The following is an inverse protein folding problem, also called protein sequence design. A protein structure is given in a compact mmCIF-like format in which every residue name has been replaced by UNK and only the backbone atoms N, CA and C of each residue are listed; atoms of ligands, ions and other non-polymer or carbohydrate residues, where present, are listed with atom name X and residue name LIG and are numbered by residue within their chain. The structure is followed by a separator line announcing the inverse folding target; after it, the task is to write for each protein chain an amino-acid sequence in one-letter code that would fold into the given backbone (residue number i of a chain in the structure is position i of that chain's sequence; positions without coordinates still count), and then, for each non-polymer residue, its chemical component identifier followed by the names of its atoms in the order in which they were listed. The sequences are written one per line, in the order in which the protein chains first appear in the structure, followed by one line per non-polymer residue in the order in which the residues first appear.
data_IF_579289958981
#
_entry.id   IF_579289958981
#
_cell.length_a   1.000
_cell.length_b   1.000
_cell.length_c   1.000
_cell.angle_alpha   90.00
_cell.angle_beta   90.00
_cell.angle_gamma   90.00
#
_symmetry.space_group_name_H-M   'P 1'
#
loop_
_entity.id
_entity.type
_entity.pdbx_description
1 polymer ?
#
# COMPACT_ATOMS: atom_id res chain seq x y z
N UNK A 1 6.38 -22.81 -6.63
CA UNK A 1 5.59 -23.97 -6.16
C UNK A 1 6.34 -25.56 -6.06
N UNK A 2 7.50 -24.99 -6.37
CA UNK A 2 8.79 -25.78 -6.05
C UNK A 2 9.53 -25.74 -4.76
N UNK A 3 9.12 -24.75 -3.90
CA UNK A 3 9.86 -24.65 -2.90
C UNK A 3 8.76 -25.51 -1.56
N UNK A 4 8.00 -26.15 -1.48
CA UNK A 4 7.59 -27.19 -0.66
C UNK A 4 7.89 -28.35 -0.73
N UNK A 5 8.00 -29.07 -2.13
CA UNK A 5 8.68 -30.64 -2.09
C UNK A 5 10.38 -30.17 -1.79
N UNK A 6 11.04 -29.34 -1.72
CA UNK A 6 12.45 -28.89 -1.70
C UNK A 6 12.23 -29.02 -0.27
N UNK A 7 11.49 -28.08 0.26
CA UNK A 7 11.22 -28.54 1.92
C UNK A 7 11.59 -30.05 2.41
N UNK A 8 10.51 -30.93 2.05
CA UNK A 8 10.50 -31.58 2.63
C UNK A 8 11.82 -32.99 2.11
N UNK A 9 12.11 -32.77 1.45
CA UNK A 9 13.34 -33.26 0.78
C UNK A 9 14.11 -32.91 1.42
N UNK A 10 14.69 -31.68 2.44
CA UNK A 10 15.95 -31.05 3.17
C UNK A 10 15.55 -30.76 4.50
N UNK A 11 14.54 -31.13 5.12
CA UNK A 11 14.04 -31.37 6.23
C UNK A 11 12.72 -32.12 6.68
N UNK A 12 12.79 -33.15 5.83
CA UNK A 12 11.72 -33.81 6.11
C UNK A 12 9.98 -33.34 6.64
N UNK A 13 9.29 -33.24 7.57
CA UNK A 13 8.36 -33.17 7.89
C UNK A 13 8.31 -32.29 9.42
N UNK A 14 9.90 -32.06 9.43
CA UNK A 14 10.18 -31.17 11.01
C UNK A 14 9.94 -30.20 10.72
N UNK A 15 9.34 -28.84 11.25
CA UNK A 15 9.50 -27.60 11.15
C UNK A 15 8.46 -27.17 9.97
N UNK A 16 7.91 -27.95 9.13
CA UNK A 16 7.06 -28.03 8.18
C UNK A 16 5.68 -26.63 8.52
N UNK A 17 4.99 -26.76 9.59
CA UNK A 17 3.90 -25.87 9.83
C UNK A 17 4.52 -24.55 10.25
N UNK A 18 6.00 -24.49 10.60
CA UNK A 18 6.50 -22.92 10.66
C UNK A 18 6.76 -22.26 8.93
N UNK A 19 7.04 -23.17 8.12
CA UNK A 19 7.59 -23.12 6.92
C UNK A 19 6.49 -22.78 6.25
N UNK A 20 5.26 -23.56 6.66
CA UNK A 20 3.87 -23.16 5.59
C UNK A 20 3.35 -21.40 6.40
N UNK A 21 3.53 -21.13 7.57
CA UNK A 21 2.91 -20.05 8.52
C UNK A 21 3.66 -19.22 7.90
N UNK A 22 4.91 -19.15 7.61
CA UNK A 22 6.12 -18.32 7.18
C UNK A 22 5.74 -17.87 5.91
N UNK A 23 5.05 -18.76 4.81
CA UNK A 23 4.67 -18.82 3.94
C UNK A 23 3.98 -18.02 3.36
N UNK A 24 2.34 -18.37 4.15
CA UNK A 24 1.17 -17.98 4.14
C UNK A 24 1.18 -16.22 4.54
N UNK A 25 2.31 -16.33 5.70
CA UNK A 25 2.06 -15.15 6.13
C UNK A 25 2.88 -14.03 5.81
N UNK A 26 3.68 -14.47 5.41
CA UNK A 26 5.24 -13.29 4.64
C UNK A 26 4.46 -12.12 4.16
N UNK A 27 3.26 -12.18 3.03
CA UNK A 27 2.59 -11.29 2.69
C UNK A 27 2.34 -10.13 3.64
N UNK A 28 1.95 -10.36 4.58
CA UNK A 28 1.63 -9.34 6.00
C UNK A 28 2.60 -8.52 5.90
N UNK A 29 4.03 -8.79 5.73
CA UNK A 29 5.08 -7.55 5.97
C UNK A 29 5.67 -7.04 4.93
N UNK A 30 4.76 -7.50 3.58
CA UNK A 30 5.28 -6.49 2.03
C UNK A 30 4.80 -5.07 2.57
N UNK A 31 5.61 -4.36 2.70
CA UNK A 31 5.48 -2.70 1.84
C UNK A 31 5.28 -2.71 0.59
N UNK A 32 3.71 -1.65 0.32
CA UNK A 32 3.10 -1.30 -0.80
C UNK A 32 3.28 0.32 -1.00
N UNK A 33 4.15 0.66 -1.61
CA UNK A 33 3.66 2.03 -2.19
C UNK A 33 2.98 2.34 -3.92
N UNK A 34 2.23 3.29 -3.39
CA UNK A 34 1.19 3.59 -4.36
C UNK A 34 1.16 4.91 -4.87
N UNK A 35 1.61 5.12 -6.24
CA UNK A 35 2.25 6.39 -6.99
C UNK A 35 1.10 7.10 -7.74
N UNK A 36 0.42 8.02 -7.34
CA UNK A 36 -1.11 8.67 -8.11
C UNK A 36 -0.14 9.84 -8.86
N UNK A 37 -0.98 10.13 -10.38
CA UNK A 37 -0.15 11.12 -11.13
C UNK A 37 -1.13 11.26 -12.25
N UNK A 38 -1.03 12.58 -12.85
CA UNK A 38 -2.52 12.84 -13.90
C UNK A 38 -2.57 14.18 -13.22
N UNK A 39 -2.80 15.21 -14.43
CA UNK A 39 -3.02 16.47 -14.30
C UNK A 39 -3.84 17.60 -13.13
N UNK A 40 -3.79 18.44 -13.00
CA UNK A 40 -4.10 18.81 -12.06
C UNK A 40 -5.64 19.20 -12.05
N UNK A 41 -6.92 18.79 -11.17
CA UNK A 41 -7.87 19.47 -11.26
C UNK A 41 -8.77 17.80 -11.65
N UNK A 42 -7.87 16.55 -11.86
CA UNK A 42 -8.90 15.71 -12.51
C UNK A 42 -9.23 14.95 -11.05
N UNK A 43 -9.09 15.53 -9.78
CA UNK A 43 -9.17 14.70 -8.37
C UNK A 43 -8.69 13.44 -7.98
N UNK A 44 -7.33 13.83 -7.86
CA UNK A 44 -6.72 12.74 -7.55
C UNK A 44 -6.37 12.57 -6.31
N UNK A 45 -6.70 13.53 -5.10
CA UNK A 45 -6.83 13.63 -3.79
C UNK A 45 -7.94 13.05 -3.58
N UNK A 46 -8.80 13.71 -3.80
CA UNK A 46 -10.56 12.22 -3.63
C UNK A 46 -10.64 11.03 -4.27
N UNK A 47 -9.59 10.48 -5.04
CA UNK A 47 -9.21 9.31 -5.36
C UNK A 47 -8.61 8.65 -3.95
N UNK A 48 -7.80 9.50 -3.22
CA UNK A 48 -6.77 8.99 -2.64
C UNK A 48 -7.60 8.63 -1.22
N UNK A 49 -8.63 9.66 -0.91
CA UNK A 49 -9.43 9.53 0.06
C UNK A 49 -10.08 8.26 -0.28
N UNK A 50 -10.79 8.16 -1.50
CA UNK A 50 -12.32 7.07 -1.47
C UNK A 50 -11.26 5.99 -1.27
N UNK A 51 -10.28 5.55 -2.09
CA UNK A 51 -9.54 4.23 -1.76
C UNK A 51 -8.99 4.41 -0.51
N UNK A 52 -8.87 4.87 0.58
CA UNK A 52 -8.62 4.94 2.17
C UNK A 52 -10.19 5.09 2.83
N UNK A 53 -10.65 5.05 2.37
CA UNK A 53 -12.12 5.03 2.76
C UNK A 53 -12.79 6.44 3.55
N UNK A 54 -11.80 7.45 3.23
CA UNK A 54 -12.26 8.81 3.97
C UNK A 54 -13.37 8.96 3.13
N UNK A 55 -13.53 10.09 4.39
CA UNK A 55 -14.59 12.07 3.59
C UNK A 55 -13.28 12.65 3.52
N UNK A 56 -13.79 13.58 3.15
CA UNK A 56 -12.70 14.69 2.55
C UNK A 56 -12.39 15.78 4.19
N UNK A 57 -13.60 15.79 5.03
CA UNK A 57 -13.43 16.19 6.04
C UNK A 57 -12.86 15.42 6.96
N UNK A 58 -12.86 14.30 6.88
CA UNK A 58 -11.68 13.06 7.91
C UNK A 58 -10.20 13.87 8.18
N UNK A 59 -9.86 13.65 9.58
CA UNK A 59 -9.10 13.58 10.14
C UNK A 59 -7.63 12.56 9.35
N UNK A 60 -7.02 13.20 8.15
CA UNK A 60 -5.90 12.79 7.87
C UNK A 60 -6.24 12.55 6.61
N UNK A 61 -7.71 13.11 6.11
CA UNK A 61 -7.69 13.49 4.54
C UNK A 61 -6.75 14.07 3.69
N UNK A 62 -6.41 13.98 2.23
CA UNK A 62 -6.29 14.31 1.16
C UNK A 62 -6.76 15.48 1.15
N UNK A 63 -5.95 16.85 1.17
CA UNK A 63 -6.58 18.30 0.80
C UNK A 63 -7.34 18.33 -0.77
N UNK A 64 -8.27 18.59 -0.38
CA UNK A 64 -9.44 17.95 -1.97
C UNK A 64 -9.34 19.91 -1.94
N UNK A 65 -8.71 20.62 -2.79
CA UNK A 65 -8.54 21.95 -3.28
C UNK A 65 -7.84 22.38 -4.64
N UNK A 66 -8.55 23.21 -5.45
CA UNK A 66 -7.96 23.60 -6.68
C UNK A 66 -6.85 24.42 -6.57
N UNK A 67 -5.74 23.98 -5.50
CA UNK A 67 -4.72 24.91 -5.51
C UNK A 67 -3.25 24.07 -6.37
N UNK A 68 -3.57 24.17 -7.50
CA UNK A 68 -2.37 23.85 -8.12
C UNK A 68 -0.85 24.34 -7.66
N UNK A 69 -0.14 23.12 -6.83
CA UNK A 69 1.08 24.17 -6.38
C UNK A 69 1.78 22.76 -5.77
N UNK A 70 1.34 21.39 -5.77
CA UNK A 70 2.25 20.09 -5.37
C UNK A 70 3.07 20.07 -5.84
N UNK A 71 3.89 20.74 -5.65
CA UNK A 71 5.59 20.66 -6.07
C UNK A 71 6.20 20.03 -5.38
N UNK A 72 5.57 19.26 -3.95
CA UNK A 72 6.16 18.47 -2.73
C UNK A 72 5.19 17.62 -3.02
N UNK A 73 5.58 16.50 -3.00
CA UNK A 73 5.14 15.05 -3.22
C UNK A 73 4.68 14.42 -1.87
N UNK A 74 3.24 14.36 -1.88
CA UNK A 74 2.41 13.96 -0.71
C UNK A 74 2.21 12.39 -0.07
N UNK A 75 2.60 12.40 0.93
CA UNK A 75 2.20 10.96 1.54
C UNK A 75 0.87 10.60 2.34
N UNK A 76 0.28 9.74 2.33
CA UNK A 76 -1.28 9.54 3.05
C UNK A 76 -0.83 7.98 3.58
N UNK A 77 -0.71 7.25 4.53
CA UNK A 77 -0.80 5.94 4.59
C UNK A 77 -2.23 5.66 4.83
N UNK A 78 -2.48 4.10 4.57
CA UNK A 78 -3.56 3.49 4.62
C UNK A 78 -4.00 3.50 6.32
N UNK A 79 -5.40 3.45 6.68
CA UNK A 79 -6.07 4.45 8.13
C UNK A 79 -5.78 2.50 8.64
N UNK A 80 -6.18 1.65 8.16
CA UNK A 80 -5.81 -0.01 8.60
C UNK A 80 -4.22 -0.65 8.27
N UNK A 81 -3.67 0.04 8.11
CA UNK A 81 -2.45 -0.67 7.42
C UNK A 81 -1.60 -0.26 7.17
N UNK A 82 -0.46 0.39 8.12
CA UNK A 82 0.57 1.58 7.66
C UNK A 82 2.17 1.02 7.17
N UNK A 83 1.79 -0.51 6.68
CA UNK A 83 2.76 -0.75 5.63
C UNK A 83 1.98 -0.27 4.01
N UNK A 84 0.95 -0.55 3.91
CA UNK A 84 0.53 0.33 2.12
C UNK A 84 0.59 2.39 2.71
N UNK A 85 1.05 2.87 1.49
CA UNK A 85 1.34 4.15 1.59
C UNK A 85 0.76 4.50 -0.10
N UNK A 86 0.26 5.44 -0.31
CA UNK A 86 -0.53 6.54 -1.36
C UNK A 86 0.22 7.78 -1.40
N UNK A 87 1.00 7.86 -2.34
CA UNK A 87 1.75 9.28 -2.71
C UNK A 87 1.01 9.64 -4.10
N UNK A 88 0.73 10.68 -3.77
CA UNK A 88 0.22 11.81 -4.59
C UNK A 88 1.61 12.37 -5.04
N UNK A 89 1.45 12.38 -6.30
CA UNK A 89 2.70 13.12 -7.25
C UNK A 89 2.03 13.79 -8.16
N UNK A 90 3.05 14.78 -8.60
CA UNK A 90 2.93 16.21 -8.98
C UNK A 90 2.23 16.08 -10.71
N UNK A 91 1.19 16.27 -11.32
CA UNK A 91 1.45 16.14 -12.58
C UNK A 91 2.40 16.64 -13.59
N UNK A 92 2.32 16.38 -14.65
CA UNK A 92 3.49 16.76 -15.64
C UNK A 92 2.77 18.03 -16.34
#
# INVERSE_FOLDING_TARGET
MDDVPKHIEEHGVSGIEEFFKAKLEGWKDVKIDIGITGDSGVGKSSFINAIRGLKDDDEGAADTGVKETTINVAKYPHPTNSKIMFWDLPGI
#
